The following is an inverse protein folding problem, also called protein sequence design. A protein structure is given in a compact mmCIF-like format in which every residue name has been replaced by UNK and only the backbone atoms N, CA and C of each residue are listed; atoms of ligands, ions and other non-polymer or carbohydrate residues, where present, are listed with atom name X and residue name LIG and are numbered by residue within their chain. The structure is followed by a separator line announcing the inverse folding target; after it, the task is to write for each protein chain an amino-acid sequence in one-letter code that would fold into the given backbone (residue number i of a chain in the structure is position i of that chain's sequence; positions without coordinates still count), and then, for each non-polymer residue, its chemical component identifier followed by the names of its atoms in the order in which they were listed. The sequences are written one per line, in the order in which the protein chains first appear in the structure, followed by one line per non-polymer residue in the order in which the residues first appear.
data_IF_599945148164
#
_entry.id   IF_599945148164
#
_cell.length_a   1.000
_cell.length_b   1.000
_cell.length_c   1.000
_cell.angle_alpha   90.00
_cell.angle_beta   90.00
_cell.angle_gamma   90.00
#
_symmetry.space_group_name_H-M   'P 1'
#
loop_
_entity.id
_entity.type
_entity.pdbx_description
1 polymer ?
#
# COMPACT_ATOMS: atom_id res chain seq x y z
N UNK A 1 -18.67 -3.06 18.61
CA UNK A 1 -18.35 -2.13 17.42
C UNK A 1 -17.88 -3.38 16.56
N UNK A 2 -18.63 -3.37 15.75
CA UNK A 2 -18.08 -3.87 14.47
C UNK A 2 -17.59 -2.76 13.21
N UNK A 3 -16.66 -2.52 12.28
CA UNK A 3 -15.73 -1.27 11.63
C UNK A 3 -16.92 -1.49 10.62
N UNK A 4 -17.36 0.04 10.01
CA UNK A 4 -18.11 -0.12 9.03
C UNK A 4 -17.14 -0.88 7.89
N UNK A 5 -17.73 -1.43 6.79
CA UNK A 5 -16.96 -2.02 5.59
C UNK A 5 -16.62 -3.23 6.13
N UNK A 6 -17.04 -4.75 6.04
CA UNK A 6 -16.65 -6.29 6.03
C UNK A 6 -16.85 -6.20 4.84
N UNK A 7 -16.24 -5.89 3.95
CA UNK A 7 -15.87 -6.31 2.08
C UNK A 7 -14.68 -7.00 2.53
N UNK A 8 -14.30 -8.14 1.78
CA UNK A 8 -13.29 -8.79 1.60
C UNK A 8 -12.31 -7.83 0.60
N UNK A 9 -12.08 -6.53 0.35
CA UNK A 9 -11.77 -5.86 -0.44
C UNK A 9 -11.06 -4.24 0.59
N UNK A 10 -11.16 -4.35 1.89
CA UNK A 10 -10.52 -3.42 2.23
C UNK A 10 -9.03 -4.00 3.18
N UNK A 11 -9.03 -5.48 3.20
CA UNK A 11 -7.46 -6.30 3.19
C UNK A 11 -6.36 -5.22 2.05
N UNK A 12 -6.36 -4.34 1.85
CA UNK A 12 -5.29 -3.57 0.92
C UNK A 12 -5.03 -1.80 1.55
N UNK A 13 -5.83 -1.74 2.60
CA UNK A 13 -5.72 -0.22 3.21
C UNK A 13 -4.66 -0.29 4.34
N UNK A 14 -4.06 -0.89 4.85
CA UNK A 14 -3.65 -1.42 5.75
C UNK A 14 -1.95 -1.62 5.13
N UNK A 15 -1.16 -0.67 6.00
CA UNK A 15 0.56 -1.45 5.74
C UNK A 15 1.11 -2.92 5.66
N UNK A 16 0.32 -3.23 7.15
CA UNK A 16 0.46 -4.69 7.30
C UNK A 16 0.11 -5.68 5.94
N UNK A 17 -1.21 -4.94 5.19
CA UNK A 17 -1.30 -6.31 4.35
C UNK A 17 -0.57 -6.04 3.03
N UNK A 18 -0.30 -4.54 3.09
CA UNK A 18 1.27 -4.51 2.01
C UNK A 18 2.37 -5.20 2.77
N UNK A 19 2.91 -5.55 4.05
CA UNK A 19 3.74 -6.32 4.01
C UNK A 19 3.65 -7.38 3.81
N UNK A 20 2.46 -8.33 4.09
CA UNK A 20 2.45 -9.66 3.57
C UNK A 20 2.12 -10.15 2.76
N UNK A 21 1.50 -9.26 1.49
CA UNK A 21 1.70 -9.11 0.02
C UNK A 21 3.27 -8.79 -0.59
N UNK A 22 3.69 -8.00 -0.03
CA UNK A 22 5.56 -7.79 -0.16
C UNK A 22 6.24 -8.97 0.05
N UNK A 23 6.01 -9.54 1.65
CA UNK A 23 6.77 -11.08 1.57
C UNK A 23 6.60 -12.03 0.71
N UNK A 24 5.37 -12.13 -0.20
CA UNK A 24 4.42 -13.26 -0.46
C UNK A 24 4.89 -13.26 -2.16
N UNK A 25 5.19 -11.95 -2.44
CA UNK A 25 5.28 -11.21 -3.89
C UNK A 25 7.12 -11.42 -4.25
N UNK A 26 7.44 -12.21 -5.23
CA UNK A 26 8.70 -12.03 -5.82
C UNK A 26 9.45 -10.74 -6.94
N UNK A 27 8.12 -10.46 -7.29
CA UNK A 27 8.38 -9.72 -8.55
C UNK A 27 7.78 -8.29 -8.04
N UNK A 28 8.84 -7.55 -6.90
CA UNK A 28 8.64 -6.40 -6.09
C UNK A 28 9.64 -5.37 -6.66
N UNK A 29 9.04 -4.02 -7.45
CA UNK A 29 9.55 -2.57 -7.56
C UNK A 29 9.74 -1.61 -6.54
N UNK A 30 11.32 -1.76 -6.35
CA UNK A 30 12.08 -0.42 -5.17
C UNK A 30 12.26 0.47 -6.26
N UNK A 31 12.03 2.13 -5.81
CA UNK A 31 12.47 3.10 -6.48
C UNK A 31 12.66 4.47 -5.54
N UNK A 32 13.77 5.09 -5.74
CA UNK A 32 14.24 5.89 -5.14
C UNK A 32 12.80 7.61 -6.01
N UNK A 33 12.36 7.85 -5.45
CA UNK A 33 11.72 9.22 -6.20
C UNK A 33 11.19 10.56 -5.70
N UNK A 34 11.41 12.03 -5.30
CA UNK A 34 10.97 12.98 -5.04
C UNK A 34 11.31 13.04 -3.08
N UNK A 35 12.45 12.27 -2.51
CA UNK A 35 12.57 12.14 -1.51
C UNK A 35 11.55 10.82 -0.64
N UNK A 36 11.23 10.08 -1.59
CA UNK A 36 10.40 8.87 -1.06
C UNK A 36 11.40 7.70 -1.59
N UNK A 37 11.30 6.75 -0.43
CA UNK A 37 11.70 5.39 -1.11
C UNK A 37 10.26 4.66 -1.26
N UNK A 38 9.54 4.74 -2.55
CA UNK A 38 8.68 4.21 -3.31
C UNK A 38 8.12 2.62 -3.82
N UNK A 39 7.47 1.75 -2.81
CA UNK A 39 7.42 0.68 -2.69
C UNK A 39 5.86 -0.09 -3.74
N UNK A 40 6.23 -0.85 -4.71
CA UNK A 40 5.57 -0.91 -5.39
C UNK A 40 5.37 -3.00 -5.49
N UNK A 41 3.71 -3.19 -5.02
CA UNK A 41 3.88 -4.80 -5.44
C UNK A 41 2.47 -5.09 -5.99
N UNK A 42 2.09 -6.02 -6.73
CA UNK A 42 1.32 -6.70 -7.14
C UNK A 42 0.17 -6.90 -6.54
N UNK A 43 -1.18 -6.87 -6.63
CA UNK A 43 -2.29 -7.43 -5.59
C UNK A 43 -2.90 -8.62 -6.57
N UNK A 44 -2.68 -9.88 -6.31
CA UNK A 44 -2.84 -11.05 -6.66
C UNK A 44 -4.20 -11.45 -6.83
N UNK A 45 -4.92 -11.75 -8.16
CA UNK A 45 -6.49 -12.36 -8.73
C UNK A 45 -6.42 -11.18 -9.94
N UNK A 46 -7.74 -11.32 -10.09
CA UNK A 46 -8.21 -10.71 -11.35
C UNK A 46 -9.47 -9.34 -11.50
N UNK A 47 -9.26 -8.63 -9.91
CA UNK A 47 -9.85 -7.94 -10.10
C UNK A 47 -9.50 -6.29 -10.76
N UNK A 48 -10.32 -5.65 -11.76
CA UNK A 48 -10.37 -4.80 -12.56
C UNK A 48 -9.89 -3.57 -11.49
N UNK A 49 -10.39 -3.35 -10.20
CA UNK A 49 -10.14 -2.37 -9.60
C UNK A 49 -8.93 -2.30 -8.40
N UNK A 50 -8.64 -3.38 -8.43
CA UNK A 50 -7.33 -3.17 -7.69
C UNK A 50 -6.20 -4.65 -8.36
N UNK A 51 -5.10 -3.60 -8.58
CA UNK A 51 -4.25 -4.31 -9.32
C UNK A 51 -2.82 -4.59 -8.73
N UNK A 52 -2.47 -3.07 -8.33
CA UNK A 52 -1.55 -2.48 -7.36
C UNK A 52 -1.65 -2.10 -6.13
N UNK A 53 -0.64 -1.72 -4.94
CA UNK A 53 -0.39 -0.97 -4.20
C UNK A 53 0.93 -0.17 -4.25
N UNK A 54 1.06 0.63 -3.85
CA UNK A 54 1.87 1.73 -3.73
C UNK A 54 2.08 2.39 -2.61
N UNK A 55 3.35 2.16 -2.07
CA UNK A 55 3.47 2.44 -0.64
C UNK A 55 5.02 3.52 -0.97
N UNK A 56 4.27 5.05 -0.15
CA UNK A 56 5.77 5.64 -0.50
C UNK A 56 6.27 6.09 1.00
N UNK A 57 7.21 5.69 1.61
CA UNK A 57 7.92 6.33 2.83
C UNK A 57 8.92 7.25 2.75
N UNK A 58 8.67 7.73 3.39
CA UNK A 58 9.96 9.09 3.63
C UNK A 58 11.26 8.01 3.48
N UNK A 59 12.41 8.72 2.47
CA UNK A 59 13.81 8.19 2.77
C UNK A 59 14.42 8.87 4.05
N UNK A 60 14.03 10.26 4.40
CA UNK A 60 14.91 10.18 5.71
C UNK A 60 14.47 9.67 6.68
N UNK A 61 13.27 9.79 7.27
CA UNK A 61 12.46 9.58 8.48
C UNK A 61 12.15 8.23 8.52
N UNK A 62 12.08 7.64 7.22
CA UNK A 62 11.84 5.86 6.97
C UNK A 62 10.22 5.93 7.70
N UNK A 63 9.33 6.45 7.67
CA UNK A 63 8.01 6.71 7.98
C UNK A 63 6.92 6.80 6.91
N UNK A 64 6.22 5.48 6.95
CA UNK A 64 5.30 5.57 5.63
C UNK A 64 4.40 7.19 5.63
N UNK A 65 4.39 7.24 4.53
CA UNK A 65 3.63 8.94 4.59
C UNK A 65 2.18 8.43 3.75
N UNK A 66 2.41 7.52 2.83
CA UNK A 66 0.87 7.20 1.92
C UNK A 66 1.00 5.57 1.53
N UNK A 67 -0.28 5.81 1.34
CA UNK A 67 -0.41 3.94 0.53
C UNK A 67 -1.30 4.58 -0.85
N UNK A 68 -1.74 4.18 -1.66
CA UNK A 68 -2.41 3.90 -2.83
C UNK A 68 -2.76 2.64 -3.35
N UNK A 69 -3.84 2.14 -3.81
CA UNK A 69 -4.39 1.36 -4.54
C UNK A 69 -4.65 1.34 -5.60
N UNK A 70 -4.08 0.76 -6.90
CA UNK A 70 -4.40 1.17 -7.87
C UNK A 70 -4.69 0.25 -8.82
N UNK A 71 -5.66 0.32 -9.59
CA UNK A 71 -6.54 -0.13 -10.46
C UNK A 71 -5.50 -0.67 -12.28
N UNK A 72 -6.25 -1.24 -13.00
CA UNK A 72 -5.48 -1.90 -14.01
C UNK A 72 -4.75 -1.19 -14.82
N UNK A 73 -5.51 0.09 -14.54
CA UNK A 73 -5.20 1.24 -15.77
C UNK A 73 -3.72 2.13 -14.90
N UNK A 74 -3.37 2.07 -13.39
CA UNK A 74 -2.71 2.88 -12.73
C UNK A 74 -3.66 4.04 -12.15
N UNK A 75 -4.70 3.87 -12.40
CA UNK A 75 -5.78 4.98 -11.51
C UNK A 75 -5.70 4.74 -9.98
N UNK A 76 -5.67 5.81 -9.10
CA UNK A 76 -5.48 5.17 -7.41
C UNK A 76 -7.18 5.28 -7.41
N UNK A 77 -7.63 4.35 -6.61
CA UNK A 77 -8.83 3.53 -6.38
C UNK A 77 -9.09 3.89 -4.77
N UNK A 78 -7.96 4.36 -3.98
CA UNK A 78 -7.95 4.40 -2.73
C UNK A 78 -6.53 5.32 -2.65
N UNK A 79 -6.76 6.23 -1.51
CA UNK A 79 -5.71 6.85 -0.83
C UNK A 79 -5.39 6.72 0.74
N UNK A 80 -4.59 6.19 1.40
CA UNK A 80 -4.23 5.96 2.77
C UNK A 80 -3.36 7.21 3.07
N UNK A 81 -3.40 7.98 3.83
CA UNK A 81 -2.54 9.15 4.25
C UNK A 81 -2.07 9.20 5.55
N UNK A 82 -1.41 8.71 5.57
CA UNK A 82 -0.82 8.41 7.26
C UNK A 82 0.25 9.52 7.73
N UNK A 83 -0.53 10.43 8.59
CA UNK A 83 -0.48 11.67 9.51
C UNK A 83 0.23 11.11 10.59
N UNK A 84 -0.09 10.46 11.87
CA UNK A 84 0.79 10.53 13.16
C UNK A 84 1.31 8.39 13.57
N UNK A 85 1.67 8.21 12.40
CA UNK A 85 2.51 6.73 12.28
C UNK A 85 3.53 6.69 13.98
N UNK A 86 3.13 5.78 14.39
CA UNK A 86 3.89 5.28 15.54
C UNK A 86 4.23 4.20 15.34
N UNK A 87 5.34 3.98 15.44
CA UNK A 87 5.84 2.62 15.88
C UNK A 87 6.31 2.12 17.25
N UNK A 88 5.68 1.44 17.99
CA UNK A 88 5.64 0.87 19.72
C UNK A 88 6.28 -0.03 19.76
N UNK A 89 7.23 -0.64 20.02
CA UNK A 89 8.66 -1.60 20.44
C UNK A 89 8.01 -2.56 21.68
#
# INVERSE_FOLDING_TARGET
MELPNTGKNNQYLFVGDFIKNYLQNEEMKVKLSKGHLVLETFIPGDNKYFNKQVLYVNADTKNPEKMEVLDKEGVPRFTVKYKDFEYRN
#
